data_IF_234415720488
#
_entry.id   IF_234415720488
#
_cell.length_a   1.000
_cell.length_b   1.000
_cell.length_c   1.000
_cell.angle_alpha   90.00
_cell.angle_beta   90.00
_cell.angle_gamma   90.00
#
_symmetry.space_group_name_H-M   'P 1'
#
loop_
_entity.id
_entity.type
_entity.pdbx_description
1 polymer ?
#
# COMPACT_ATOMS: atom_id res chain seq x y z
N UNK A 1 42.29 28.15 42.51
CA UNK A 1 41.26 28.43 41.27
C UNK A 1 40.37 27.25 40.67
N UNK A 2 39.60 26.36 41.28
CA UNK A 2 39.03 25.41 40.76
C UNK A 2 38.14 25.75 39.40
N UNK A 3 38.23 25.60 38.17
CA UNK A 3 37.28 25.63 37.18
C UNK A 3 35.91 24.20 37.06
N UNK A 4 35.11 24.85 37.79
CA UNK A 4 34.14 23.79 37.46
C UNK A 4 33.37 23.48 36.18
N UNK A 5 33.75 22.29 35.12
CA UNK A 5 33.44 21.93 34.03
C UNK A 5 31.93 21.86 34.13
N UNK A 6 30.91 22.58 33.44
CA UNK A 6 29.44 22.47 32.99
C UNK A 6 29.08 21.61 31.94
N UNK A 7 28.85 20.00 32.13
CA UNK A 7 28.86 19.73 31.67
C UNK A 7 26.94 19.57 30.61
N UNK A 8 27.17 19.85 29.31
CA UNK A 8 25.65 20.51 28.70
C UNK A 8 25.47 19.36 27.96
N UNK A 9 24.11 18.57 28.74
CA UNK A 9 23.85 16.89 28.02
C UNK A 9 23.37 17.88 26.79
N UNK A 10 23.19 17.08 25.59
CA UNK A 10 22.37 17.48 24.15
C UNK A 10 21.25 16.74 24.45
N UNK A 11 19.78 17.81 24.80
CA UNK A 11 18.80 17.38 24.76
C UNK A 11 18.38 16.72 23.08
N UNK A 12 18.20 15.28 22.51
CA UNK A 12 17.90 15.23 21.17
C UNK A 12 16.53 15.58 21.44
N UNK A 13 16.28 16.42 20.66
CA UNK A 13 14.46 16.61 19.90
C UNK A 13 14.59 15.14 18.84
N UNK A 14 14.21 14.52 19.32
CA UNK A 14 13.10 13.27 18.00
C UNK A 14 12.48 13.96 17.41
N UNK A 15 12.51 14.79 15.92
CA UNK A 15 11.60 14.63 14.81
C UNK A 15 10.72 13.27 14.59
N UNK A 16 9.80 13.08 15.21
CA UNK A 16 8.62 12.58 14.87
C UNK A 16 8.51 12.88 13.62
N UNK A 17 8.71 12.37 12.68
CA UNK A 17 8.16 12.44 10.82
C UNK A 17 6.77 12.02 10.96
N UNK A 18 5.83 12.87 10.40
CA UNK A 18 4.42 13.08 10.41
C UNK A 18 4.75 11.98 8.90
N UNK A 19 3.73 11.07 9.54
CA UNK A 19 3.03 9.86 8.74
C UNK A 19 2.50 10.87 7.38
N UNK A 20 2.86 10.94 5.99
CA UNK A 20 2.45 10.99 5.26
C UNK A 20 0.90 10.60 4.86
N UNK A 21 0.09 10.79 4.67
CA UNK A 21 -1.30 10.39 4.30
C UNK A 21 -1.71 10.95 3.05
N UNK A 22 -2.05 9.93 2.40
CA UNK A 22 -2.36 10.00 0.71
C UNK A 22 -3.66 9.57 0.80
N UNK A 23 -4.41 9.92 -0.30
CA UNK A 23 -5.99 9.87 -0.58
C UNK A 23 -5.55 8.86 -1.85
N UNK A 24 -6.26 7.36 -1.49
CA UNK A 24 -5.90 6.55 -1.72
C UNK A 24 -6.84 5.84 -2.99
N UNK A 25 -7.10 5.13 -3.79
CA UNK A 25 -7.83 4.24 -4.78
C UNK A 25 -7.18 2.76 -4.16
N UNK A 26 -8.78 1.68 -4.11
CA UNK A 26 -8.19 0.38 -3.89
C UNK A 26 -9.04 -0.58 -4.87
N UNK A 27 -8.24 -1.58 -5.73
CA UNK A 27 -8.80 -2.47 -6.42
C UNK A 27 -8.54 -4.05 -5.58
N UNK A 28 -8.78 -5.12 -6.16
CA UNK A 28 -8.55 -6.26 -6.19
C UNK A 28 -7.94 -6.86 -7.27
N UNK A 29 -6.96 -7.38 -7.03
CA UNK A 29 -6.41 -8.82 -7.93
C UNK A 29 -6.07 -10.00 -7.81
N UNK A 30 -6.19 -11.13 -8.67
CA UNK A 30 -6.01 -12.28 -7.84
C UNK A 30 -6.51 -13.53 -8.85
N UNK A 31 -6.71 -14.45 -8.19
CA UNK A 31 -7.09 -16.41 -8.72
C UNK A 31 -8.88 -15.54 -8.55
N UNK A 32 -9.77 -15.73 -9.37
CA UNK A 32 -10.79 -15.85 -9.96
C UNK A 32 -11.56 -14.48 -9.59
N UNK A 33 -10.74 -13.14 -9.97
CA UNK A 33 -11.28 -12.17 -10.12
C UNK A 33 -11.92 -11.76 -11.96
N UNK A 34 -12.45 -11.03 -11.85
CA UNK A 34 -13.58 -10.68 -13.41
C UNK A 34 -12.34 -10.75 -14.32
N UNK A 35 -11.18 -10.05 -14.09
CA UNK A 35 -10.05 -10.13 -15.08
C UNK A 35 -9.14 -11.00 -15.61
N UNK A 36 -10.26 -12.05 -15.17
CA UNK A 36 -8.91 -13.75 -15.58
C UNK A 36 -7.47 -13.15 -14.83
N UNK A 37 -7.37 -12.97 -13.99
CA UNK A 37 -5.84 -12.64 -13.19
C UNK A 37 -5.10 -14.00 -12.58
N UNK A 38 -4.22 -13.91 -12.63
CA UNK A 38 -3.55 -15.30 -12.01
C UNK A 38 -3.77 -15.58 -10.66
N UNK A 39 -3.22 -16.23 -9.90
CA UNK A 39 -2.69 -16.03 -8.52
C UNK A 39 -1.37 -14.75 -8.02
N UNK A 40 -2.24 -13.91 -7.38
CA UNK A 40 -1.23 -12.48 -6.95
C UNK A 40 -0.32 -13.10 -5.63
N UNK A 41 -0.25 -13.97 -5.35
CA UNK A 41 0.41 -14.14 -4.23
C UNK A 41 1.35 -15.59 -4.81
N UNK A 42 2.51 -14.99 -5.74
CA UNK A 42 3.70 -16.02 -6.26
C UNK A 42 4.64 -15.38 -5.98
N UNK A 43 5.95 -16.04 -6.11
CA UNK A 43 7.33 -15.57 -6.67
C UNK A 43 7.70 -14.49 -7.65
N UNK A 44 6.76 -15.10 -8.40
CA UNK A 44 7.04 -14.33 -9.82
C UNK A 44 6.34 -12.65 -9.68
N UNK A 45 6.20 -11.92 -8.85
CA UNK A 45 5.61 -10.73 -8.58
C UNK A 45 6.66 -9.80 -8.76
N UNK A 46 6.78 -8.64 -8.70
CA UNK A 46 7.54 -7.56 -9.29
C UNK A 46 9.04 -7.64 -8.31
N UNK A 47 8.27 -8.06 -7.01
CA UNK A 47 9.78 -8.19 -5.91
C UNK A 47 10.10 -8.95 -5.71
N UNK A 48 9.98 -10.16 -6.37
CA UNK A 48 10.28 -11.87 -6.42
C UNK A 48 10.47 -11.99 -5.29
N UNK A 49 9.05 -12.46 -4.46
CA UNK A 49 8.19 -12.30 -3.26
C UNK A 49 7.33 -13.11 -3.00
N UNK A 50 6.24 -13.65 -1.84
CA UNK A 50 5.42 -13.83 -1.71
C UNK A 50 5.28 -13.81 -0.31
N UNK A 51 3.68 -13.42 0.29
CA UNK A 51 3.25 -13.63 1.80
C UNK A 51 3.03 -14.61 2.10
N UNK A 52 3.46 -15.67 3.65
CA UNK A 52 2.77 -16.46 4.06
C UNK A 52 1.79 -15.89 5.45
N UNK A 53 0.44 -16.33 5.30
CA UNK A 53 -0.05 -15.55 6.38
C UNK A 53 -0.23 -13.77 6.19
N UNK A 54 0.36 -13.23 5.64
CA UNK A 54 0.03 -11.90 5.96
C UNK A 54 -0.31 -11.31 4.42
N UNK A 55 -1.03 -10.17 4.48
CA UNK A 55 -1.37 -9.80 3.75
C UNK A 55 -0.60 -8.65 2.61
N UNK A 56 -0.82 -8.23 1.32
CA UNK A 56 -0.17 -7.94 -0.15
C UNK A 56 -0.61 -7.25 -0.68
N UNK A 57 -0.09 -6.59 -1.28
CA UNK A 57 -0.71 -5.54 -2.14
C UNK A 57 0.22 -5.34 -3.51
N UNK A 58 -0.40 -4.89 -4.93
CA UNK A 58 0.56 -4.18 -5.71
C UNK A 58 0.13 -2.86 -5.44
N UNK A 59 1.25 -2.19 -6.03
CA UNK A 59 1.41 -0.21 -5.76
C UNK A 59 1.93 0.23 -6.81
N UNK A 60 0.21 1.29 -7.27
CA UNK A 60 0.87 2.03 -8.11
C UNK A 60 2.24 2.58 -8.54
N UNK A 61 2.56 2.72 -9.91
CA UNK A 61 3.62 2.88 -10.49
C UNK A 61 4.82 4.27 -10.12
N UNK A 62 4.00 5.31 -9.83
CA UNK A 62 4.56 6.69 -9.08
C UNK A 62 5.12 6.10 -7.59
N UNK A 63 4.84 4.76 -6.78
CA UNK A 63 5.30 4.63 -5.58
C UNK A 63 6.29 3.09 -5.77
N UNK A 64 5.68 2.47 -6.69
CA UNK A 64 6.68 1.39 -6.89
C UNK A 64 8.14 1.89 -7.12
N UNK A 65 8.12 2.80 -8.04
CA UNK A 65 9.39 3.17 -8.53
C UNK A 65 10.01 2.80 -9.52
N UNK A 66 9.43 2.01 -10.22
CA UNK A 66 10.33 1.75 -11.52
C UNK A 66 8.99 0.86 -12.84
N UNK A 67 9.27 0.59 -13.27
CA UNK A 67 8.85 0.30 -14.22
C UNK A 67 8.77 -1.51 -14.80
N UNK A 68 7.34 -1.95 -15.88
CA UNK A 68 7.29 -3.10 -15.78
C UNK A 68 8.68 -3.64 -16.63
N UNK A 69 9.26 -4.84 -15.98
CA UNK A 69 10.65 -5.64 -16.31
C UNK A 69 11.84 -4.93 -15.35
N UNK A 70 12.17 -4.42 -15.00
CA UNK A 70 12.77 -3.66 -14.40
C UNK A 70 13.29 -4.34 -13.16
N UNK A 71 12.56 -5.05 -12.66
CA UNK A 71 12.27 -6.16 -11.44
C UNK A 71 11.99 -5.08 -10.41
N UNK A 72 12.45 -5.28 -8.96
CA UNK A 72 12.04 -4.46 -7.40
C UNK A 72 12.44 -3.30 -7.41
N UNK A 73 10.80 -2.73 -7.57
CA UNK A 73 11.25 -1.13 -6.99
C UNK A 73 11.76 -0.78 -5.82
N UNK A 74 11.89 0.42 -5.06
CA UNK A 74 12.17 0.62 -3.60
C UNK A 74 10.93 0.61 -2.75
N UNK A 75 9.74 0.50 -3.37
CA UNK A 75 8.90 0.45 -2.53
C UNK A 75 8.29 -1.37 -2.12
N UNK A 76 9.57 -1.96 -2.68
CA UNK A 76 9.14 -3.76 -2.28
C UNK A 76 9.83 -4.09 -0.86
N UNK A 77 8.18 -4.66 -0.32
CA UNK A 77 8.77 -4.90 1.14
C UNK A 77 8.01 -3.86 2.31
N UNK A 78 7.85 -2.43 1.73
CA UNK A 78 7.29 -1.32 2.33
C UNK A 78 6.08 -2.01 2.62
N UNK A 79 5.54 -1.62 3.75
CA UNK A 79 4.38 -1.47 4.71
C UNK A 79 3.24 0.09 5.13
N UNK A 80 2.36 -0.60 4.46
CA UNK A 80 1.00 0.60 4.85
C UNK A 80 -0.63 0.10 5.19
N UNK A 81 -0.57 0.98 6.14
CA UNK A 81 -2.08 0.57 6.34
C UNK A 81 -3.23 1.78 5.79
N UNK A 82 -3.77 0.75 5.00
CA UNK A 82 -5.21 1.07 4.12
C UNK A 82 -6.62 0.90 4.60
N UNK A 83 -6.89 2.25 5.02
CA UNK A 83 -8.32 2.70 5.61
C UNK A 83 -9.24 3.02 4.30
N UNK A 84 -10.33 2.37 4.02
CA UNK A 84 -11.24 2.51 3.10
C UNK A 84 -12.82 3.08 3.75
N UNK A 85 -13.12 3.95 2.82
CA UNK A 85 -14.10 4.84 2.97
C UNK A 85 -15.20 4.69 2.35
N UNK A 86 -15.17 4.98 1.14
CA UNK A 86 -16.56 5.11 -0.09
C UNK A 86 -15.96 4.04 -1.14
N UNK A 87 -17.24 3.49 -1.96
CA UNK A 87 -17.17 3.50 -3.37
C UNK A 87 -16.73 4.46 -4.81
N UNK A 88 -17.01 4.10 -5.51
CA UNK A 88 -16.15 5.23 -6.37
C UNK A 88 -17.47 6.06 -7.18
N UNK A 89 -18.61 5.87 -6.40
CA UNK A 89 -19.57 6.92 -6.45
C UNK A 89 -19.73 7.83 -5.41
N UNK A 90 -18.62 7.79 -4.76
CA UNK A 90 -18.51 8.38 -3.33
C UNK A 90 -19.74 8.10 -2.38
N UNK A 91 -20.47 7.01 -2.29
CA UNK A 91 -21.37 6.52 -1.73
C UNK A 91 -20.23 5.66 -0.16
N UNK A 92 -20.89 5.77 1.13
CA UNK A 92 -19.89 5.08 2.03
C UNK A 92 -20.00 3.50 2.25
N UNK A 93 -19.16 2.71 2.42
CA UNK A 93 -19.14 1.84 2.56
C UNK A 93 -20.15 1.15 3.23
N UNK A 94 -20.19 -0.07 3.71
CA UNK A 94 -20.56 -0.85 4.93
C UNK A 94 -19.75 -0.94 6.05
N UNK A 95 -18.96 -1.04 5.89
CA UNK A 95 -17.43 -1.32 6.52
C UNK A 95 -16.42 0.29 6.42
N UNK A 96 -16.87 1.24 6.12
CA UNK A 96 -16.47 2.83 5.73
C UNK A 96 -15.36 2.62 7.35
N UNK A 97 -14.27 3.19 7.23
CA UNK A 97 -13.37 2.84 8.27
C UNK A 97 -12.90 1.97 8.61
N UNK A 98 -12.60 0.79 8.27
CA UNK A 98 -12.48 -0.77 7.77
C UNK A 98 -10.24 -0.29 7.37
N UNK A 99 -10.07 -0.57 8.39
CA UNK A 99 -8.23 -0.66 7.73
C UNK A 99 -7.28 -1.80 8.07
N UNK A 100 -6.80 -2.29 7.17
CA UNK A 100 -5.71 -3.13 7.36
C UNK A 100 -4.12 -2.59 6.89
N UNK A 101 -3.20 -3.46 7.25
CA UNK A 101 -2.11 -3.39 6.76
C UNK A 101 -1.80 -4.55 6.20
N UNK A 102 -1.10 -3.57 4.88
CA UNK A 102 -0.40 -4.60 3.57
C UNK A 102 1.42 -4.53 3.43
N UNK A 103 1.80 -5.57 2.85
CA UNK A 103 3.25 -5.02 2.75
C UNK A 103 3.28 -5.44 1.22
N UNK A 104 3.71 -4.80 0.55
CA UNK A 104 4.26 -4.20 -1.30
C UNK A 104 5.17 -5.34 -1.62
N UNK A 105 4.54 -5.75 -2.85
CA UNK A 105 4.83 -7.78 -3.16
C UNK A 105 4.88 -7.33 -4.79
N UNK A 106 4.24 -6.43 -5.41
CA UNK A 106 4.08 -6.00 -7.06
C UNK A 106 4.25 -4.82 -7.23
N UNK A 107 3.71 -4.86 -8.78
CA UNK A 107 4.03 -3.67 -9.21
C UNK A 107 2.16 -3.34 -9.61
N UNK A 108 1.55 -2.21 -9.62
CA UNK A 108 0.33 -2.07 -10.59
C UNK A 108 1.44 -1.08 -11.74
N UNK A 109 1.06 -1.27 -13.11
CA UNK A 109 2.20 -0.68 -13.80
C UNK A 109 0.65 0.72 -14.27
N UNK A 110 1.65 1.84 -14.58
CA UNK A 110 1.14 3.03 -15.33
C UNK A 110 0.56 2.76 -16.76
N UNK A 111 0.99 1.66 -17.48
CA UNK A 111 0.68 1.19 -18.50
C UNK A 111 -0.56 0.57 -18.93
N UNK A 112 -1.65 0.41 -19.36
CA UNK A 112 -3.15 0.01 -19.78
C UNK A 112 -3.56 0.21 -18.36
N UNK A 113 -3.51 0.89 -17.02
CA UNK A 113 -4.10 1.17 -16.09
C UNK A 113 -4.06 2.32 -15.56
N UNK A 114 -4.96 3.12 -15.85
CA UNK A 114 -5.42 4.92 -15.40
C UNK A 114 -5.46 4.88 -14.04
N UNK A 115 -5.68 3.93 -13.14
CA UNK A 115 -5.80 3.85 -11.87
C UNK A 115 -4.38 4.09 -10.78
N UNK A 116 -3.43 3.58 -11.65
CA UNK A 116 -1.99 3.41 -10.95
C UNK A 116 -1.32 4.22 -12.05
N UNK A 117 -1.80 5.35 -12.97
CA UNK A 117 -0.71 6.43 -13.89
C UNK A 117 -0.55 7.56 -13.26
N UNK A 118 -0.84 7.37 -11.93
CA UNK A 118 -0.42 8.77 -11.57
C UNK A 118 1.35 9.24 -11.83
N UNK A 119 1.76 10.62 -11.80
CA UNK A 119 3.06 10.62 -12.48
C UNK A 119 3.84 10.82 -11.45
N UNK A 120 3.14 11.35 -10.47
CA UNK A 120 4.09 11.35 -8.58
C UNK A 120 3.03 11.20 -7.94
N UNK A 121 3.48 11.52 -6.65
CA UNK A 121 2.27 11.11 -5.54
C UNK A 121 1.73 12.65 -5.18
N UNK A 122 2.22 13.61 -5.78
CA UNK A 122 0.88 15.01 -5.70
C UNK A 122 0.00 15.13 -7.16
N UNK A 123 0.28 14.42 -8.05
CA UNK A 123 -0.84 13.42 -9.00
C UNK A 123 -1.59 12.99 -8.44
N UNK A 124 -3.07 13.02 -8.89
CA UNK A 124 -4.58 12.26 -8.76
C UNK A 124 -4.65 11.50 -10.07
N UNK A 125 -5.08 9.92 -9.88
CA UNK A 125 -5.97 9.58 -11.24
C UNK A 125 -7.34 10.04 -10.75
N UNK A 126 -8.70 9.41 -11.51
CA UNK A 126 -10.22 10.13 -12.35
C UNK A 126 -10.54 9.90 -11.20
N UNK A 127 -10.07 9.41 -9.89
CA UNK A 127 -11.23 9.42 -8.72
C UNK A 127 -10.40 10.10 -7.29
N UNK A 128 -9.07 10.72 -8.29
CA UNK A 128 -9.05 11.81 -7.08
C UNK A 128 -7.69 11.40 -5.43
N UNK A 129 -7.43 9.82 -6.54
CA UNK A 129 -6.65 9.00 -5.64
C UNK A 129 -4.86 9.12 -6.03
N UNK A 130 -4.19 9.71 -5.48
CA UNK A 130 -2.46 10.28 -5.20
C UNK A 130 -2.09 8.22 -5.36
N UNK A 131 -2.24 7.60 -4.70
CA UNK A 131 -1.71 6.68 -5.07
C UNK A 131 -3.01 5.16 -5.17
N UNK A 132 -2.66 4.00 -5.54
CA UNK A 132 -3.38 2.68 -6.08
C UNK A 132 -2.55 1.39 -5.52
N UNK A 133 -3.35 1.41 -4.38
CA UNK A 133 -3.08 -0.62 -4.11
C UNK A 133 -4.15 -1.34 -4.22
N UNK A 134 -3.36 -2.31 -5.64
CA UNK A 134 -4.28 -3.68 -6.00
C UNK A 134 -4.02 -4.55 -5.07
N UNK A 135 -5.10 -4.66 -4.11
CA UNK A 135 -5.09 -5.61 -2.80
C UNK A 135 -5.17 -6.84 -3.34
N UNK A 136 -4.79 -7.86 -3.39
CA UNK A 136 -4.03 -9.81 -3.60
C UNK A 136 -5.21 -10.30 -2.88
N UNK A 137 -6.32 -10.86 -3.68
CA UNK A 137 -7.44 -12.06 -3.49
C UNK A 137 -6.80 -12.74 -2.92
N UNK A 138 -5.33 -13.40 -3.21
CA UNK A 138 -4.57 -14.91 -2.78
C UNK A 138 -4.39 -14.50 -1.46
N UNK A 139 -3.60 -13.43 -1.24
CA UNK A 139 -3.34 -12.99 0.28
C UNK A 139 -4.72 -13.05 1.42
N UNK A 140 -6.02 -12.76 1.20
CA UNK A 140 -6.54 -12.47 1.69
C UNK A 140 -6.85 -10.84 1.96
N UNK A 141 -6.50 -10.28 1.42
CA UNK A 141 -5.82 -8.42 1.61
C UNK A 141 -7.35 -7.78 1.18
N UNK A 142 -7.95 -8.36 -0.31
CA UNK A 142 -8.71 -7.62 -0.62
C UNK A 142 -10.25 -8.06 0.39
N UNK A 143 -10.58 -9.21 0.54
CA UNK A 143 -11.35 -9.24 1.39
C UNK A 143 -11.47 -9.02 2.69
N UNK A 144 -10.45 -8.54 3.49
CA UNK A 144 -10.03 -8.29 4.63
C UNK A 144 -10.35 -6.76 4.43
N UNK A 145 -10.21 -5.79 3.62
CA UNK A 145 -10.54 -4.49 3.36
C UNK A 145 -11.57 -4.30 2.81
N UNK A 146 -12.18 -4.92 1.88
CA UNK A 146 -13.72 -4.72 1.08
C UNK A 146 -14.81 -5.05 1.81
N UNK A 147 -14.34 -6.25 2.63
CA UNK A 147 -14.94 -7.49 3.45
C UNK A 147 -16.72 -7.44 2.50
N UNK A 148 -18.08 -7.59 2.86
CA UNK A 148 -19.26 -7.65 2.38
C UNK A 148 -19.71 -6.19 1.59
N UNK A 149 -18.92 -5.56 0.90
CA UNK A 149 -19.04 -4.07 0.56
C UNK A 149 -19.80 -4.08 -0.59
N UNK A 150 -19.37 -5.16 -1.39
CA UNK A 150 -19.90 -5.29 -3.24
C UNK A 150 -19.46 -4.47 -3.79
N UNK A 151 -18.37 -4.23 -3.95
CA UNK A 151 -17.40 -3.10 -4.72
C UNK A 151 -16.29 -3.83 -4.78
N UNK A 152 -15.76 -3.37 -5.53
CA UNK A 152 -14.22 -3.97 -6.25
C UNK A 152 -13.05 -2.77 -6.62
N UNK A 153 -14.05 -1.47 -6.26
CA UNK A 153 -13.16 0.03 -6.51
C UNK A 153 -13.43 0.72 -5.16
N UNK A 154 -12.70 0.69 -3.99
CA UNK A 154 -13.02 1.66 -2.94
C UNK A 154 -11.82 3.00 -2.83
N UNK A 155 -12.60 3.67 -1.65
CA UNK A 155 -11.80 5.28 -1.81
C UNK A 155 -11.36 5.69 -0.41
N UNK A 156 -10.65 5.93 0.07
CA UNK A 156 -9.95 6.30 1.34
C UNK A 156 -8.61 6.95 1.41
N UNK A 157 -8.08 6.44 2.17
CA UNK A 157 -6.60 6.48 2.80
C UNK A 157 -5.06 5.65 3.21
N UNK A 158 -4.01 6.01 2.19
CA UNK A 158 -3.34 5.33 2.50
C UNK A 158 -1.57 6.02 3.51
N UNK A 159 -1.32 5.48 4.43
CA UNK A 159 -0.21 6.08 5.49
C UNK A 159 0.86 4.63 5.49
N UNK A 160 2.29 4.67 5.34
CA UNK A 160 3.51 4.27 5.28
C UNK A 160 3.47 4.11 6.55
N UNK A 161 3.40 2.93 7.17
CA UNK A 161 4.09 2.39 8.63
C UNK A 161 5.29 1.80 9.12
N UNK A 162 5.65 1.31 10.02
CA UNK A 162 6.82 0.53 10.05
C UNK A 162 6.25 -1.18 9.72
N UNK A 163 6.57 -1.79 9.08
CA UNK A 163 6.51 -2.86 9.10
C UNK A 163 6.39 -4.43 10.61
N UNK A 164 6.90 -3.70 11.87
CA UNK A 164 6.41 -4.21 12.96
C UNK A 164 4.55 -4.18 13.05
N UNK A 165 4.15 -3.73 12.24
CA UNK A 165 2.03 -3.26 12.29
C UNK A 165 2.02 -4.47 11.03
N UNK A 166 1.95 -4.89 10.42
CA UNK A 166 2.39 -5.56 9.79
C UNK A 166 2.28 -6.92 10.25
N UNK A 167 1.36 -8.12 10.32
CA UNK A 167 1.47 -9.42 10.77
C UNK A 167 1.67 -10.38 9.03
N UNK A 168 2.56 -11.58 9.45
CA UNK A 168 3.01 -12.08 8.32
C UNK A 168 4.38 -12.57 8.31
N UNK A 169 4.92 -14.14 7.19
CA UNK A 169 6.05 -13.64 6.36
C UNK A 169 6.52 -13.44 5.41
N UNK A 170 7.35 -13.61 4.82
CA UNK A 170 7.74 -13.60 3.11
C UNK A 170 8.48 -14.79 2.77
N UNK A 171 8.18 -15.30 1.84
CA UNK A 171 8.76 -16.94 1.41
C UNK A 171 9.24 -16.30 -0.57
N UNK A 172 10.19 -17.23 -0.74
CA UNK A 172 10.44 -17.21 -1.92
C UNK A 172 10.23 -18.42 -2.90
#
# INVERSE_FOLDING_TARGET
MLSQALLLTPLAFALKASAQNYSASFTQYGSGDQNGSGNCNVDTTACGYYTTSGYSAAVSQNVFGVGPGDGAGPACGGCWELTIQTDSSGNALSNAGNSIVVKVTNLCPADGNPLCAQSSTSDTNQYGANVNFDTCMDSGASNALFGNSGTALGLGTAVKVNCGEWEGATDQ
#
